data_IF_214052162214
#
_entry.id   IF_214052162214
#
_cell.length_a   1.000
_cell.length_b   1.000
_cell.length_c   1.000
_cell.angle_alpha   90.00
_cell.angle_beta   90.00
_cell.angle_gamma   90.00
#
_symmetry.space_group_name_H-M   'P 1'
#
loop_
_entity.id
_entity.type
_entity.pdbx_description
1 polymer ?
#
# COMPACT_ATOMS: atom_id res chain seq x y z
N UNK A 1 4.00 5.56 30.43
CA UNK A 1 3.25 4.67 29.30
C UNK A 1 2.23 6.27 28.47
N UNK A 2 3.26 6.96 28.12
CA UNK A 2 2.23 7.70 27.28
C UNK A 2 1.35 7.36 26.32
N UNK A 3 -0.01 7.08 26.83
CA UNK A 3 -0.94 6.55 25.61
C UNK A 3 -1.32 8.36 24.22
N UNK A 4 -0.46 7.38 23.37
CA UNK A 4 -1.01 8.76 22.26
C UNK A 4 -2.06 8.23 21.81
N UNK A 5 -2.71 9.13 21.19
CA UNK A 5 -4.73 9.09 20.86
C UNK A 5 -3.93 9.39 19.55
N UNK A 6 -4.63 9.05 18.04
CA UNK A 6 -4.15 9.12 17.03
C UNK A 6 -5.97 9.44 16.53
N UNK A 7 -5.84 10.82 16.26
CA UNK A 7 -7.15 11.35 15.16
C UNK A 7 -7.27 12.08 13.93
N UNK A 8 -7.65 11.23 13.20
CA UNK A 8 -8.14 12.11 12.00
C UNK A 8 -9.82 12.65 11.93
N UNK A 9 -9.13 14.21 11.66
CA UNK A 9 -10.33 15.25 12.22
C UNK A 9 -10.64 15.57 10.44
N UNK A 10 -12.07 15.08 10.00
CA UNK A 10 -12.35 15.20 8.81
C UNK A 10 -12.64 16.63 8.61
N UNK A 11 -11.21 17.76 8.56
CA UNK A 11 -11.57 19.02 8.28
C UNK A 11 -10.89 18.94 6.85
N UNK A 12 -11.37 19.86 6.52
CA UNK A 12 -10.73 20.73 5.04
C UNK A 12 -8.94 20.80 4.81
N UNK A 13 -8.28 20.39 3.95
CA UNK A 13 -7.20 20.80 4.11
C UNK A 13 -6.79 22.00 3.62
N UNK A 14 -6.70 22.97 4.13
CA UNK A 14 -6.28 24.18 3.28
C UNK A 14 -4.97 24.48 3.11
N UNK A 15 -3.88 24.03 2.32
CA UNK A 15 -2.86 24.52 2.45
C UNK A 15 -2.32 25.82 2.07
N UNK A 16 -2.28 26.93 3.16
CA UNK A 16 -1.98 27.85 2.72
C UNK A 16 -0.45 27.97 2.41
N UNK A 17 0.20 27.75 1.19
CA UNK A 17 1.73 28.43 0.88
C UNK A 17 1.72 30.08 0.93
N UNK A 18 2.12 30.37 1.75
CA UNK A 18 2.56 31.55 2.09
C UNK A 18 3.64 31.84 1.76
N UNK A 19 3.95 32.37 0.32
CA UNK A 19 4.87 32.95 -0.37
C UNK A 19 4.85 34.32 -0.45
N UNK A 20 6.07 35.26 0.31
CA UNK A 20 6.33 36.00 0.76
C UNK A 20 7.22 36.41 -0.83
N UNK A 21 7.42 37.27 -1.58
CA UNK A 21 7.73 38.24 -2.15
C UNK A 21 8.64 37.95 -3.74
N UNK A 22 8.04 37.81 -4.73
CA UNK A 22 8.44 37.86 -6.01
C UNK A 22 7.46 38.86 -7.53
N UNK A 23 7.41 39.79 -7.39
CA UNK A 23 6.77 40.31 -8.78
C UNK A 23 7.10 39.61 -9.47
N UNK A 24 6.23 38.73 -10.28
CA UNK A 24 6.05 37.89 -11.88
C UNK A 24 4.62 38.86 -12.21
N UNK A 25 5.39 39.07 -13.77
CA UNK A 25 4.34 39.40 -14.81
C UNK A 25 3.78 38.60 -15.27
N UNK A 26 2.28 39.27 -15.50
CA UNK A 26 1.09 38.64 -15.69
C UNK A 26 1.24 37.31 -17.17
N UNK A 27 1.45 36.30 -16.59
CA UNK A 27 0.81 35.56 -17.79
C UNK A 27 -0.36 34.38 -17.34
N UNK A 28 -1.34 34.96 -17.81
CA UNK A 28 -2.98 34.77 -17.52
C UNK A 28 -3.37 33.02 -17.78
N UNK A 29 -2.31 31.86 -17.65
CA UNK A 29 -2.75 30.64 -18.63
C UNK A 29 -2.12 29.59 -17.31
N UNK A 30 -2.13 29.72 -16.49
CA UNK A 30 -1.79 28.78 -15.04
C UNK A 30 -2.51 28.88 -14.00
N UNK A 31 -3.88 28.69 -13.78
CA UNK A 31 -4.50 28.68 -12.29
C UNK A 31 -4.22 27.18 -11.75
N UNK A 32 -2.92 27.26 -10.93
CA UNK A 32 -2.63 26.54 -10.01
C UNK A 32 -4.32 25.84 -9.20
N UNK A 33 -4.27 25.01 -8.61
CA UNK A 33 -5.54 24.25 -7.57
C UNK A 33 -4.78 24.92 -5.76
N UNK A 34 -5.38 25.72 -5.76
CA UNK A 34 -4.93 26.03 -4.19
C UNK A 34 -5.54 25.07 -3.32
N UNK A 35 -6.44 23.98 -3.59
CA UNK A 35 -6.91 23.14 -2.73
C UNK A 35 -7.49 21.71 -3.31
N UNK A 36 -7.26 20.57 -2.51
CA UNK A 36 -7.55 19.11 -3.26
C UNK A 36 -8.76 18.81 -2.46
N UNK A 37 -9.55 18.72 -3.02
CA UNK A 37 -11.45 17.99 -1.93
C UNK A 37 -10.89 16.80 -1.72
N UNK A 38 -10.87 16.13 -0.74
CA UNK A 38 -11.47 14.73 -0.41
C UNK A 38 -12.33 14.18 -0.97
N UNK A 39 -12.52 13.17 -1.69
CA UNK A 39 -13.75 12.32 -2.43
C UNK A 39 -13.83 13.48 -3.57
N UNK A 40 -13.38 14.83 -3.89
CA UNK A 40 -13.31 15.20 -5.40
C UNK A 40 -12.96 15.04 -6.50
N UNK A 41 -13.25 15.67 -8.06
CA UNK A 41 -12.59 15.27 -8.80
C UNK A 41 -11.24 15.81 -8.59
N UNK A 42 -10.06 15.16 -9.46
CA UNK A 42 -8.79 15.50 -9.23
C UNK A 42 -8.15 15.41 -10.33
N UNK A 43 -8.06 16.34 -11.02
CA UNK A 43 -7.39 16.40 -12.77
C UNK A 43 -6.21 16.70 -12.11
N UNK A 44 -4.88 16.43 -13.49
CA UNK A 44 -3.87 16.78 -13.67
C UNK A 44 -3.57 18.24 -14.03
N UNK A 45 -2.44 18.55 -14.38
CA UNK A 45 -2.17 20.16 -14.51
C UNK A 45 -2.85 20.61 -16.01
N UNK A 46 -3.37 19.21 -16.94
CA UNK A 46 -3.78 19.47 -18.53
C UNK A 46 -5.40 19.13 -18.16
N UNK A 47 -5.55 18.94 -16.95
CA UNK A 47 -7.51 18.73 -16.77
C UNK A 47 -7.76 17.72 -16.76
N UNK A 48 -6.93 16.20 -17.08
CA UNK A 48 -7.25 15.13 -17.23
C UNK A 48 -7.12 14.59 -16.10
N UNK A 49 -7.69 13.94 -15.74
CA UNK A 49 -8.46 13.06 -14.42
C UNK A 49 -7.08 11.64 -14.13
N UNK A 50 -6.67 12.18 -12.87
CA UNK A 50 -5.72 11.56 -12.42
C UNK A 50 -6.43 10.16 -11.94
N UNK A 51 -5.43 9.36 -12.72
CA UNK A 51 -5.58 7.89 -12.75
C UNK A 51 -4.50 7.21 -11.45
N UNK A 52 -4.57 7.05 -10.86
CA UNK A 52 -3.20 6.11 -9.94
C UNK A 52 -3.74 5.79 -8.56
N UNK A 53 -4.52 4.90 -9.31
CA UNK A 53 -5.16 3.99 -7.87
C UNK A 53 -4.49 3.11 -7.21
N UNK A 54 -4.24 3.07 -5.55
CA UNK A 54 -4.08 1.77 -4.26
C UNK A 54 -2.82 2.20 -4.58
N UNK A 55 -2.26 3.41 -4.32
CA UNK A 55 -0.70 3.88 -5.23
C UNK A 55 -0.11 4.33 -3.90
N UNK A 56 1.55 4.72 -3.96
CA UNK A 56 1.75 5.74 -3.06
C UNK A 56 2.98 6.52 -3.46
N UNK A 57 3.43 7.26 -2.86
CA UNK A 57 4.31 8.90 -3.09
C UNK A 57 5.40 8.49 -2.93
N UNK A 58 6.79 8.09 -3.57
CA UNK A 58 8.06 8.59 -3.81
C UNK A 58 8.52 10.29 -3.61
N UNK A 59 9.49 10.41 -2.55
CA UNK A 59 9.87 11.94 -2.59
C UNK A 59 11.22 11.16 -2.96
N UNK A 60 11.65 11.69 -3.98
CA UNK A 60 12.92 12.06 -3.98
C UNK A 60 13.35 13.67 -5.12
N UNK A 61 14.73 13.73 -4.67
CA UNK A 61 15.12 15.19 -4.87
C UNK A 61 14.51 15.82 -5.50
N UNK A 62 13.67 16.31 -4.01
CA UNK A 62 12.83 17.31 -3.55
C UNK A 62 11.18 17.47 -4.45
N UNK A 63 10.97 16.23 -5.55
CA UNK A 63 10.04 16.18 -6.37
C UNK A 63 9.36 14.87 -5.98
N UNK A 64 7.62 14.93 -5.81
CA UNK A 64 6.74 13.74 -5.06
C UNK A 64 6.93 13.04 -6.58
N UNK A 65 6.39 11.51 -6.87
CA UNK A 65 6.63 10.83 -7.48
C UNK A 65 5.53 10.05 -7.20
N UNK A 66 3.79 9.98 -7.55
CA UNK A 66 2.95 9.53 -7.11
C UNK A 66 2.41 8.38 -8.20
N UNK A 67 2.87 7.01 -7.94
CA UNK A 67 2.64 5.83 -8.72
C UNK A 67 1.12 5.30 -8.09
N UNK A 68 0.55 4.65 -9.04
CA UNK A 68 -0.73 3.95 -8.91
C UNK A 68 -1.03 2.99 -10.11
N UNK A 69 -2.05 1.83 -9.85
CA UNK A 69 -2.41 1.44 -10.71
C UNK A 69 -3.27 2.12 -12.07
N UNK A 70 -3.61 2.06 -12.88
CA UNK A 70 -4.35 2.38 -14.03
C UNK A 70 -5.89 1.82 -14.12
N UNK A 71 -6.96 2.23 -13.42
CA UNK A 71 -7.98 1.60 -13.41
C UNK A 71 -8.92 1.80 -14.79
N UNK A 72 -9.56 0.72 -14.81
CA UNK A 72 -10.02 0.68 -16.45
C UNK A 72 -11.68 1.28 -16.27
N UNK A 73 -12.61 1.80 -17.01
CA UNK A 73 -14.00 2.12 -16.76
C UNK A 73 -14.70 1.35 -16.66
N UNK A 74 -14.36 -0.53 -17.00
CA UNK A 74 -15.10 -1.32 -16.63
C UNK A 74 -14.00 -2.54 -16.47
N UNK A 75 -14.45 -3.17 -15.15
CA UNK A 75 -13.81 -4.61 -14.63
C UNK A 75 -12.91 -4.39 -13.78
N UNK A 76 -11.87 -4.79 -13.15
CA UNK A 76 -10.96 -4.52 -12.83
C UNK A 76 -9.59 -5.50 -13.25
N UNK A 77 -9.53 -5.78 -14.44
CA UNK A 77 -8.26 -6.04 -15.45
C UNK A 77 -7.63 -5.26 -15.60
N UNK A 78 -6.10 -5.05 -15.45
CA UNK A 78 -5.15 -4.03 -16.06
C UNK A 78 -4.95 -3.84 -17.29
N UNK A 79 -5.51 -2.73 -17.72
CA UNK A 79 -5.85 -2.20 -19.77
C UNK A 79 -4.17 -1.78 -20.05
N UNK A 80 -3.77 -0.51 -19.06
CA UNK A 80 -2.42 0.16 -19.50
C UNK A 80 -1.52 -0.23 -18.76
N UNK A 81 -1.46 -0.72 -17.31
CA UNK A 81 -0.32 -1.06 -16.09
C UNK A 81 -0.08 0.00 -15.33
N UNK A 82 0.98 0.87 -15.18
CA UNK A 82 1.45 1.43 -13.85
C UNK A 82 1.62 3.21 -14.18
N UNK A 83 0.93 3.99 -14.02
CA UNK A 83 0.60 5.58 -14.06
C UNK A 83 2.07 5.81 -13.02
N UNK A 84 2.01 6.59 -13.51
CA UNK A 84 3.25 8.21 -12.37
C UNK A 84 3.01 9.33 -13.16
N UNK A 85 2.73 9.89 -11.70
CA UNK A 85 2.41 11.16 -11.62
C UNK A 85 3.48 12.42 -10.89
N UNK A 86 3.90 13.87 -11.14
CA UNK A 86 5.06 14.16 -10.58
C UNK A 86 4.56 15.41 -10.12
N UNK A 87 4.75 15.94 -8.98
CA UNK A 87 4.60 17.38 -8.42
C UNK A 87 5.69 17.59 -6.94
N UNK A 88 6.22 19.03 -7.21
CA UNK A 88 6.33 19.85 -6.03
C UNK A 88 5.81 20.23 -5.41
N UNK A 89 4.91 20.05 -5.15
CA UNK A 89 3.39 21.00 -4.09
C UNK A 89 2.46 19.96 -3.69
N UNK A 90 2.62 18.97 -4.26
CA UNK A 90 1.39 18.02 -3.93
C UNK A 90 -0.09 17.90 -4.40
N UNK A 91 -0.46 19.43 -5.73
CA UNK A 91 -1.63 20.01 -5.80
C UNK A 91 -1.36 20.05 -7.11
N UNK A 92 -0.35 20.44 -7.84
CA UNK A 92 -0.33 20.34 -9.18
C UNK A 92 0.71 19.02 -9.78
N UNK A 93 0.26 17.83 -10.30
CA UNK A 93 0.25 16.73 -10.99
C UNK A 93 0.86 16.69 -12.15
N UNK A 94 1.67 16.64 -12.56
CA UNK A 94 2.26 16.06 -14.32
C UNK A 94 1.98 14.86 -14.31
N UNK A 95 1.40 14.72 -15.55
CA UNK A 95 1.18 13.05 -15.52
C UNK A 95 2.61 12.57 -16.84
N UNK A 96 3.35 11.93 -15.96
CA UNK A 96 4.71 11.50 -16.54
C UNK A 96 4.61 10.18 -17.75
N UNK A 97 3.41 9.86 -17.40
CA UNK A 97 2.94 8.44 -18.57
C UNK A 97 3.08 7.00 -17.84
N UNK A 98 2.84 5.96 -18.54
CA UNK A 98 2.60 4.32 -18.05
C UNK A 98 3.73 4.07 -18.26
N UNK A 99 4.55 4.01 -16.39
CA UNK A 99 5.67 3.64 -16.14
C UNK A 99 6.01 2.36 -16.10
N UNK A 100 5.25 1.62 -15.90
CA UNK A 100 5.28 0.15 -16.21
C UNK A 100 4.19 -0.66 -17.35
N UNK A 101 4.32 -0.62 -18.30
CA UNK A 101 3.18 -1.29 -18.77
C UNK A 101 2.59 -2.21 -19.09
N UNK A 102 1.39 -3.30 -19.28
CA UNK A 102 1.07 -4.47 -19.44
C UNK A 102 2.27 -5.09 -20.93
N UNK A 103 2.57 -6.37 -20.70
CA UNK A 103 3.79 -6.76 -21.63
C UNK A 103 2.52 -7.57 -22.84
N UNK A 104 2.91 -7.19 -24.20
CA UNK A 104 2.68 -7.55 -25.43
C UNK A 104 3.18 -9.42 -25.82
N UNK A 105 4.17 -9.69 -25.09
CA UNK A 105 4.58 -11.24 -24.99
C UNK A 105 3.45 -12.04 -23.96
N UNK A 106 3.17 -12.84 -24.96
CA UNK A 106 2.63 -14.18 -24.33
C UNK A 106 3.47 -14.67 -23.50
N UNK A 107 2.74 -15.10 -22.18
CA UNK A 107 3.50 -15.79 -21.41
C UNK A 107 4.06 -15.37 -20.59
N UNK A 108 4.23 -13.71 -20.37
CA UNK A 108 4.70 -12.90 -19.76
C UNK A 108 3.57 -12.68 -18.27
N UNK A 109 4.35 -12.44 -17.21
CA UNK A 109 3.11 -12.79 -15.84
C UNK A 109 2.32 -11.67 -15.99
N UNK A 110 2.68 -10.36 -16.59
CA UNK A 110 2.29 -9.26 -16.70
C UNK A 110 1.89 -9.15 -17.76
N UNK A 111 1.40 -10.09 -18.77
CA UNK A 111 0.81 -10.05 -20.08
C UNK A 111 -0.99 -9.40 -19.80
N UNK A 112 -1.38 -8.72 -21.37
CA UNK A 112 -2.77 -8.36 -21.20
C UNK A 112 -3.76 -9.31 -20.92
N UNK A 113 -4.41 -8.94 -19.58
CA UNK A 113 -5.55 -9.98 -19.03
C UNK A 113 -5.20 -10.27 -17.91
N UNK A 114 -3.79 -9.73 -17.26
CA UNK A 114 -3.08 -9.75 -15.41
C UNK A 114 -4.21 -8.57 -15.10
N UNK A 115 -3.84 -8.48 -13.22
CA UNK A 115 -4.53 -7.71 -12.71
C UNK A 115 -2.97 -7.18 -12.14
N UNK A 116 -2.74 -5.75 -11.90
CA UNK A 116 -1.58 -5.07 -10.99
C UNK A 116 -2.25 -4.31 -10.46
N UNK A 117 -2.01 -4.53 -9.05
CA UNK A 117 -2.34 -3.57 -7.81
C UNK A 117 -1.87 -3.46 -7.42
N UNK A 118 -2.04 -2.22 -6.52
CA UNK A 118 -0.93 -1.60 -4.97
C UNK A 118 0.49 -1.61 -5.30
N UNK A 119 0.90 -0.98 -6.43
CA UNK A 119 2.33 -0.30 -7.15
C UNK A 119 2.70 0.65 -5.44
N UNK A 120 4.27 0.29 -5.32
CA UNK A 120 5.01 1.03 -4.16
C UNK A 120 6.18 1.08 -5.26
N UNK A 121 6.99 2.47 -4.80
CA UNK A 121 8.29 1.98 -5.59
C UNK A 121 9.16 3.35 -4.07
N UNK A 122 10.65 2.16 -4.15
CA UNK A 122 11.36 2.84 -2.93
C UNK A 122 12.54 2.75 -3.92
N UNK A 123 13.34 4.07 -3.48
CA UNK A 123 14.46 4.32 -3.84
C UNK A 123 15.98 3.00 -2.90
N UNK A 124 17.01 2.82 -3.71
CA UNK A 124 17.21 1.76 -2.97
C UNK A 124 19.02 2.92 -3.61
N UNK A 125 19.86 3.18 -2.41
CA UNK A 125 20.57 4.08 -1.96
C UNK A 125 21.97 3.29 -2.75
N UNK A 126 22.21 2.17 -2.67
CA UNK A 126 23.43 1.54 -2.45
C UNK A 126 23.59 1.12 -4.27
N UNK A 127 22.04 0.79 -4.87
CA UNK A 127 22.26 0.38 -6.50
C UNK A 127 22.16 1.54 -7.33
N UNK A 128 21.39 2.77 -6.71
CA UNK A 128 21.10 4.07 -7.28
C UNK A 128 19.57 3.90 -8.57
N UNK A 129 19.16 2.47 -7.54
CA UNK A 129 17.84 2.29 -8.33
C UNK A 129 16.40 2.30 -7.92
N UNK A 130 15.58 2.80 -8.72
CA UNK A 130 14.16 2.85 -8.53
C UNK A 130 13.33 1.71 -8.45
N UNK A 131 13.01 0.64 -7.36
CA UNK A 131 12.76 -0.65 -7.27
C UNK A 131 11.05 -0.44 -6.89
N UNK A 132 10.43 -1.31 -7.51
CA UNK A 132 8.97 -1.07 -7.83
C UNK A 132 8.06 -2.58 -6.96
N UNK A 133 7.68 -2.91 -6.17
CA UNK A 133 6.84 -3.76 -5.76
C UNK A 133 5.47 -3.91 -6.32
N UNK A 134 4.34 -5.06 -6.62
CA UNK A 134 3.11 -4.68 -6.76
C UNK A 134 2.33 -6.29 -6.28
N UNK A 135 1.10 -5.84 -6.48
CA UNK A 135 0.56 -7.05 -6.36
C UNK A 135 0.29 -7.75 -7.71
N UNK A 136 0.44 -9.13 -7.52
CA UNK A 136 0.03 -9.54 -9.04
C UNK A 136 -0.87 -11.30 -9.49
N UNK A 137 -1.93 -10.20 -10.02
CA UNK A 137 -2.73 -11.77 -10.52
C UNK A 137 -2.06 -12.10 -11.96
N UNK A 138 -2.18 -13.45 -12.23
CA UNK A 138 -1.96 -13.52 -13.71
C UNK A 138 -2.99 -13.69 -14.59
N UNK A 139 -3.08 -13.81 -15.61
CA UNK A 139 -4.07 -13.14 -16.84
C UNK A 139 -5.25 -14.65 -16.66
N UNK A 140 -6.42 -14.83 -16.44
CA UNK A 140 -8.13 -15.39 -16.37
C UNK A 140 -8.19 -16.67 -15.03
N UNK A 141 -6.94 -15.95 -13.83
CA UNK A 141 -6.65 -17.29 -13.03
C UNK A 141 -7.24 -16.61 -11.28
N UNK A 142 -8.06 -15.29 -12.05
CA UNK A 142 -8.55 -14.38 -10.41
C UNK A 142 -7.74 -14.14 -9.40
N UNK A 143 -8.35 -14.21 -8.49
CA UNK A 143 -7.43 -13.79 -7.09
C UNK A 143 -6.10 -15.05 -6.80
N UNK A 144 -6.28 -16.26 -7.41
CA UNK A 144 -5.77 -16.93 -6.54
C UNK A 144 -4.05 -17.44 -6.52
N UNK A 145 -3.62 -16.48 -7.54
CA UNK A 145 -1.94 -16.94 -7.78
C UNK A 145 -1.39 -15.99 -6.65
N UNK A 146 -2.50 -14.90 -6.37
CA UNK A 146 -1.78 -13.86 -5.21
C UNK A 146 0.23 -13.91 -5.47
N UNK A 147 0.44 -13.22 -6.42
CA UNK A 147 1.63 -12.83 -6.36
C UNK A 147 2.38 -11.76 -5.97
N UNK A 148 3.47 -11.47 -5.57
CA UNK A 148 4.35 -10.39 -5.25
C UNK A 148 5.05 -10.48 -6.80
N UNK A 149 5.35 -8.80 -7.47
CA UNK A 149 6.00 -8.84 -8.41
C UNK A 149 7.06 -7.93 -8.21
N UNK A 150 8.17 -7.65 -8.98
CA UNK A 150 9.46 -6.51 -8.69
C UNK A 150 9.42 -5.74 -10.35
N UNK A 151 9.34 -5.23 -10.51
CA UNK A 151 10.34 -4.33 -11.59
C UNK A 151 11.45 -2.97 -10.93
N UNK A 152 11.92 -2.63 -12.12
CA UNK A 152 13.31 -2.19 -11.67
C UNK A 152 13.94 -0.84 -12.81
N UNK A 153 13.98 0.52 -12.15
CA UNK A 153 14.13 1.19 -13.29
C UNK A 153 15.30 2.27 -12.89
N UNK A 154 16.15 3.11 -13.60
CA UNK A 154 17.01 3.66 -13.31
C UNK A 154 16.92 5.35 -13.27
N UNK A 155 15.66 5.58 -13.32
CA UNK A 155 14.76 6.42 -13.53
C UNK A 155 13.08 6.66 -12.26
N UNK A 156 13.15 8.03 -11.67
CA UNK A 156 11.86 7.20 -10.93
C UNK A 156 10.35 7.69 -11.69
N UNK A 157 10.52 7.80 -13.14
CA UNK A 157 9.70 8.47 -13.76
C UNK A 157 9.52 7.26 -15.04
N UNK A 158 10.43 6.05 -15.07
CA UNK A 158 10.64 4.78 -16.10
C UNK A 158 11.68 4.99 -16.68
N UNK A 159 11.51 4.13 -18.22
CA UNK A 159 10.92 3.19 -18.19
C UNK A 159 11.15 1.71 -17.16
N UNK A 160 10.22 0.97 -16.09
CA UNK A 160 10.24 -0.15 -15.01
C UNK A 160 10.44 -1.44 -16.42
N UNK A 161 11.85 -2.30 -15.83
CA UNK A 161 11.65 -3.43 -16.64
C UNK A 161 11.55 -4.27 -15.39
N UNK A 162 10.37 -4.80 -15.65
CA UNK A 162 9.27 -6.19 -14.89
C UNK A 162 10.79 -7.15 -14.78
N UNK A 163 10.93 -7.48 -13.81
CA UNK A 163 12.11 -8.49 -13.19
C UNK A 163 11.28 -10.07 -13.17
N UNK A 164 10.14 -10.40 -12.13
CA UNK A 164 9.50 -11.61 -12.07
C UNK A 164 8.43 -11.25 -11.13
N UNK A 165 7.80 -12.43 -10.77
CA UNK A 165 6.40 -12.23 -9.86
C UNK A 165 6.96 -14.03 -9.11
N UNK A 166 6.28 -14.07 -7.71
CA UNK A 166 6.06 -15.22 -7.76
C UNK A 166 5.71 -15.06 -6.08
N UNK A 167 4.73 -16.01 -5.67
CA UNK A 167 4.49 -16.24 -4.46
C UNK A 167 5.81 -15.95 -3.24
N UNK A 168 6.24 -15.69 -2.28
CA UNK A 168 6.44 -15.13 -1.69
C UNK A 168 7.30 -16.03 -0.03
N UNK A 169 8.41 -16.51 -0.11
CA UNK A 169 9.13 -17.24 1.36
C UNK A 169 8.90 -18.31 1.05
N UNK A 170 8.95 -18.98 0.21
CA UNK A 170 8.95 -20.49 -0.12
C UNK A 170 9.78 -21.24 0.68
N UNK A 171 9.17 -22.35 1.35
CA UNK A 171 9.81 -23.20 2.12
C UNK A 171 10.72 -22.45 3.27
N UNK A 172 10.10 -21.59 4.07
CA UNK A 172 10.33 -20.46 5.47
C UNK A 172 8.93 -20.60 5.80
N UNK A 173 9.49 -20.63 7.24
CA UNK A 173 8.23 -20.27 8.32
C UNK A 173 8.92 -19.26 8.74
N UNK A 174 7.91 -18.39 9.36
CA UNK A 174 7.70 -16.95 9.66
C UNK A 174 8.71 -17.10 11.27
N UNK A 175 9.39 -15.91 11.27
CA UNK A 175 9.95 -16.11 12.85
C UNK A 175 9.60 -16.28 14.17
N UNK A 176 8.17 -16.02 13.93
CA UNK A 176 7.30 -15.87 15.20
C UNK A 176 6.86 -16.84 15.41
N UNK A 177 6.88 -18.36 14.32
CA UNK A 177 5.74 -19.22 14.36
C UNK A 177 6.73 -20.51 15.50
N UNK A 178 6.31 -20.88 16.85
CA UNK A 178 6.89 -21.78 17.35
C UNK A 178 7.29 -23.03 16.91
N UNK A 179 8.28 -23.26 17.52
CA UNK A 179 8.45 -25.19 17.14
C UNK A 179 7.65 -26.11 17.19
N UNK A 180 6.75 -25.77 18.22
CA UNK A 180 4.90 -26.68 18.68
C UNK A 180 4.33 -26.88 17.07
N UNK A 181 4.11 -25.60 16.68
CA UNK A 181 3.16 -25.35 15.71
C UNK A 181 3.84 -25.44 13.89
N UNK A 182 5.09 -25.94 14.32
CA UNK A 182 5.66 -26.11 12.89
C UNK A 182 5.73 -27.48 12.82
N UNK A 183 5.14 -28.62 14.06
CA UNK A 183 4.93 -29.93 13.86
C UNK A 183 3.55 -29.95 13.62
N UNK A 184 2.72 -29.28 14.31
CA UNK A 184 1.67 -29.41 13.53
C UNK A 184 1.41 -30.17 12.25
N UNK A 185 1.02 -31.26 12.04
CA UNK A 185 0.16 -31.55 10.72
C UNK A 185 -1.65 -31.71 10.68
N UNK A 186 -1.76 -30.58 9.83
CA UNK A 186 -3.24 -30.42 8.88
C UNK A 186 -3.84 -31.04 8.58
N UNK A 187 -4.87 -31.24 8.17
CA UNK A 187 -5.79 -32.01 7.87
C UNK A 187 -7.08 -31.09 7.32
N UNK A 188 -6.69 -30.65 6.08
CA UNK A 188 -7.93 -29.43 5.48
C UNK A 188 -8.85 -29.79 5.28
N UNK A 189 -9.19 -30.85 4.72
CA UNK A 189 -10.73 -31.31 5.11
C UNK A 189 -11.41 -31.01 6.30
N UNK A 190 -10.62 -31.53 7.15
CA UNK A 190 -11.55 -30.79 8.82
C UNK A 190 -11.96 -29.78 8.98
N UNK A 191 -11.63 -28.40 8.20
CA UNK A 191 -11.51 -27.08 8.42
C UNK A 191 -11.94 -26.14 7.35
N UNK A 192 -13.02 -27.40 6.59
CA UNK A 192 -14.08 -26.72 5.16
C UNK A 192 -15.03 -25.54 5.50
N UNK A 193 -15.67 -26.01 7.02
CA UNK A 193 -16.50 -24.42 7.31
C UNK A 193 -15.57 -24.04 8.38
N UNK A 194 -15.78 -22.55 7.18
CA UNK A 194 -14.67 -21.70 8.08
C UNK A 194 -15.59 -21.13 9.44
N UNK A 195 -14.62 -20.23 9.98
CA UNK A 195 -15.54 -19.30 11.10
C UNK A 195 -15.69 -19.99 12.23
N UNK A 196 -15.52 -21.27 12.69
CA UNK A 196 -15.74 -21.85 13.54
C UNK A 196 -14.58 -21.80 14.83
N UNK A 197 -14.55 -22.03 15.90
CA UNK A 197 -13.98 -21.40 17.33
C UNK A 197 -12.45 -22.72 16.67
N UNK A 198 -12.75 -23.76 16.44
CA UNK A 198 -11.67 -24.98 15.65
C UNK A 198 -10.66 -24.40 14.63
N UNK A 199 -11.72 -23.25 13.54
CA UNK A 199 -10.70 -22.99 12.47
C UNK A 199 -10.10 -21.86 12.85
N UNK A 200 -10.65 -21.08 13.20
CA UNK A 200 -9.14 -19.83 13.92
C UNK A 200 -8.32 -20.42 14.89
N UNK A 201 -8.52 -21.33 15.51
CA UNK A 201 -7.56 -21.94 16.31
C UNK A 201 -6.68 -22.32 15.16
N UNK A 202 -6.77 -23.11 14.17
CA UNK A 202 -6.07 -23.98 13.16
C UNK A 202 -5.78 -22.32 12.64
N UNK A 203 -5.75 -21.58 12.20
CA UNK A 203 -5.51 -20.31 11.41
C UNK A 203 -4.63 -19.71 12.34
N UNK A 204 -4.55 -19.34 13.85
CA UNK A 204 -3.92 -19.00 14.81
C UNK A 204 -2.43 -19.80 14.47
N UNK A 205 -2.49 -20.69 14.39
CA UNK A 205 -0.97 -21.85 14.30
C UNK A 205 -0.48 -21.89 13.65
N UNK A 206 -1.40 -21.37 12.28
CA UNK A 206 -0.72 -21.33 10.74
C UNK A 206 -1.14 -22.32 10.60
N UNK A 207 -2.06 -23.01 10.35
CA UNK A 207 -2.55 -24.01 8.98
C UNK A 207 -2.46 -23.45 7.59
N UNK A 208 -2.43 -22.06 7.05
CA UNK A 208 -2.74 -21.41 6.22
C UNK A 208 -1.07 -21.34 5.82
N UNK A 209 -0.14 -20.86 6.13
CA UNK A 209 1.45 -20.85 6.65
C UNK A 209 2.03 -22.06 5.82
N UNK A 210 1.32 -23.47 6.07
CA UNK A 210 1.69 -24.66 6.11
C UNK A 210 0.87 -25.01 4.90
N UNK A 211 0.01 -24.69 4.78
CA UNK A 211 -0.97 -25.32 3.20
C UNK A 211 0.17 -24.11 2.18
N UNK A 212 0.51 -23.45 2.05
CA UNK A 212 1.34 -22.49 1.18
C UNK A 212 2.79 -22.59 1.63
N UNK A 213 3.10 -23.35 2.04
CA UNK A 213 4.46 -23.48 2.73
C UNK A 213 5.57 -23.68 1.49
N UNK A 214 5.65 -24.70 0.48
CA UNK A 214 6.14 -25.28 -0.38
C UNK A 214 5.85 -24.10 -1.62
N UNK A 215 4.51 -23.70 -1.79
CA UNK A 215 4.35 -22.93 -2.78
C UNK A 215 4.96 -21.18 -2.09
N UNK A 216 4.93 -21.32 -1.68
CA UNK A 216 5.06 -19.71 -0.81
C UNK A 216 3.69 -19.05 -0.59
N UNK A 217 3.77 -18.14 0.47
CA UNK A 217 2.87 -17.63 0.89
C UNK A 217 2.19 -16.02 -0.31
N UNK A 218 1.34 -16.55 -0.04
CA UNK A 218 0.22 -15.41 -0.61
C UNK A 218 0.42 -13.94 -0.72
N UNK A 219 0.75 -12.87 -1.50
CA UNK A 219 1.13 -11.67 -1.56
C UNK A 219 0.17 -10.90 -2.14
N UNK A 220 -1.14 -10.10 -1.52
CA UNK A 220 -2.16 -9.47 -2.23
C UNK A 220 -1.75 -8.11 -1.87
N UNK A 221 -2.71 -7.15 -1.13
CA UNK A 221 -2.59 -5.89 -0.48
C UNK A 221 -1.25 -5.40 -0.32
N UNK A 222 -0.90 -4.59 -0.67
CA UNK A 222 0.70 -4.73 0.10
C UNK A 222 1.04 -3.13 0.17
N UNK A 223 2.23 -3.05 0.87
CA UNK A 223 2.86 -1.48 1.00
C UNK A 223 4.40 -2.01 0.90
N UNK A 224 5.29 -1.23 1.13
CA UNK A 224 6.86 -1.10 1.22
C UNK A 224 7.24 0.28 2.58
N UNK A 225 8.14 -0.49 3.05
CA UNK A 225 8.83 0.69 4.44
C UNK A 225 10.52 0.67 4.20
N UNK A 226 10.70 2.01 3.75
CA UNK A 226 12.29 1.49 4.12
C UNK A 226 12.70 2.47 5.70
N UNK A 227 13.36 1.79 6.11
CA UNK A 227 13.81 2.48 8.05
C UNK A 227 14.91 3.21 7.91
N UNK A 228 15.18 3.69 9.18
CA UNK A 228 16.53 4.70 9.44
C UNK A 228 17.70 4.25 8.74
N UNK A 229 17.74 2.48 9.09
CA UNK A 229 19.21 1.57 8.94
C UNK A 229 19.31 1.49 7.28
N UNK A 230 18.19 1.55 6.32
CA UNK A 230 18.50 1.51 5.18
C UNK A 230 17.86 0.36 4.75
N UNK A 231 17.56 -0.47 6.02
CA UNK A 231 16.19 -2.09 5.87
C UNK A 231 15.23 -1.76 4.93
N UNK A 232 14.93 -2.28 3.67
CA UNK A 232 13.46 -2.00 3.29
C UNK A 232 12.65 -3.90 3.59
N UNK A 233 11.52 -3.23 3.78
CA UNK A 233 9.96 -4.62 4.00
C UNK A 233 9.07 -3.79 3.39
N UNK A 234 8.35 -5.34 2.85
CA UNK A 234 7.49 -6.10 2.60
C UNK A 234 6.34 -6.11 3.17
N UNK A 235 5.24 -5.50 3.38
CA UNK A 235 4.21 -5.85 4.65
C UNK A 235 2.74 -6.00 3.22
N UNK A 236 2.26 -7.00 4.02
CA UNK A 236 0.97 -7.59 2.65
C UNK A 236 0.11 -8.44 3.36
N UNK A 237 -0.79 -8.77 3.05
CA UNK A 237 -1.59 -9.38 2.98
C UNK A 237 -1.95 -10.87 2.52
N UNK A 238 -2.00 -11.82 3.44
CA UNK A 238 -1.56 -13.41 3.04
C UNK A 238 -2.25 -14.42 3.70
N UNK A 239 -2.61 -15.61 3.28
CA UNK A 239 -3.35 -16.55 4.32
C UNK A 239 -4.92 -16.37 3.82
N UNK A 240 -5.58 -15.85 2.65
CA UNK A 240 -6.79 -15.47 1.88
C UNK A 240 -7.18 -14.15 2.73
N UNK A 241 -6.33 -13.55 2.76
CA UNK A 241 -6.54 -11.99 3.39
C UNK A 241 -6.66 -12.39 4.97
N UNK A 242 -6.56 -13.42 5.32
CA UNK A 242 -6.79 -13.79 7.01
C UNK A 242 -5.43 -12.80 7.79
N UNK A 243 -4.72 -12.75 7.24
CA UNK A 243 -3.16 -12.56 8.09
C UNK A 243 -2.46 -11.41 7.33
N UNK A 244 -1.81 -10.67 8.39
CA UNK A 244 -0.70 -9.71 7.74
C UNK A 244 0.72 -10.30 7.98
N UNK A 245 1.53 -9.90 6.51
CA UNK A 245 2.80 -11.11 6.98
C UNK A 245 3.70 -8.91 6.64
N UNK A 246 4.75 -9.33 7.32
CA UNK A 246 5.93 -8.59 7.10
C UNK A 246 7.27 -9.07 6.71
N UNK A 247 7.57 -9.18 5.71
CA UNK A 247 8.70 -9.64 5.46
C UNK A 247 10.48 -8.74 5.03
N UNK A 248 11.56 -8.79 5.01
CA UNK A 248 12.69 -8.30 5.56
C UNK A 248 13.21 -8.46 3.44
N UNK A 249 13.29 -7.04 2.87
CA UNK A 249 13.91 -7.00 1.71
C UNK A 249 15.42 -7.53 1.65
N UNK A 250 15.90 -8.26 0.68
CA UNK A 250 17.61 -7.91 0.07
C UNK A 250 18.42 -6.50 0.34
N UNK A 251 19.45 -6.21 0.45
CA UNK A 251 20.29 -5.07 0.37
C UNK A 251 20.03 -4.49 -0.77
N UNK A 252 19.42 -5.19 -2.26
CA UNK A 252 18.93 -4.55 -3.92
C UNK A 252 17.60 -4.31 -3.58
N UNK A 253 17.23 -4.79 -2.69
CA UNK A 253 15.68 -4.74 -2.85
C UNK A 253 14.67 -5.57 -3.37
N UNK A 254 15.47 -6.72 -4.05
CA UNK A 254 14.72 -7.23 -5.23
C UNK A 254 14.44 -8.26 -4.97
N UNK A 255 14.49 -8.75 -3.63
CA UNK A 255 14.16 -10.18 -2.99
C UNK A 255 13.72 -10.25 -1.51
N UNK A 256 13.06 -11.15 -1.45
CA UNK A 256 12.85 -11.48 0.01
C UNK A 256 14.00 -12.27 0.90
N UNK A 257 14.72 -12.03 1.96
CA UNK A 257 15.85 -12.53 2.84
C UNK A 257 15.48 -13.85 2.92
N UNK A 258 13.69 -13.97 3.29
CA UNK A 258 13.47 -14.81 4.08
C UNK A 258 12.94 -14.75 5.61
N UNK A 259 13.42 -13.64 6.35
CA UNK A 259 12.79 -13.08 7.71
C UNK A 259 11.82 -12.47 7.31
N UNK A 260 10.62 -12.81 7.66
CA UNK A 260 8.97 -13.22 8.13
C UNK A 260 8.27 -12.58 9.33
N UNK A 261 7.25 -11.98 9.77
CA UNK A 261 6.48 -12.83 10.73
C UNK A 261 5.16 -12.61 10.11
N UNK A 262 4.13 -13.12 11.30
CA UNK A 262 2.90 -12.68 10.93
C UNK A 262 2.43 -12.18 11.91
N UNK A 263 1.10 -11.35 11.64
CA UNK A 263 0.43 -10.63 12.47
C UNK A 263 -1.13 -10.40 12.60
N UNK A 264 -1.84 -10.73 13.12
CA UNK A 264 -2.85 -10.68 13.48
C UNK A 264 -3.63 -11.71 12.51
N UNK A 265 -3.53 -13.11 12.60
CA UNK A 265 -3.62 -14.03 11.95
C UNK A 265 -5.51 -14.39 12.12
N UNK A 266 -5.98 -14.43 11.38
CA UNK A 266 -7.47 -14.71 11.17
C UNK A 266 -8.06 -12.68 11.74
N UNK A 267 -7.47 -12.25 11.76
CA UNK A 267 -7.68 -10.46 12.04
C UNK A 267 -8.69 -9.77 10.59
N UNK A 268 -8.38 -10.59 9.34
CA UNK A 268 -8.89 -9.78 8.09
C UNK A 268 -8.57 -8.40 8.00
N UNK A 269 -6.94 -8.22 7.84
CA UNK A 269 -6.20 -6.94 7.20
C UNK A 269 -5.73 -7.07 5.56
N UNK A 270 -6.52 -5.87 5.06
CA UNK A 270 -6.12 -5.30 3.72
C UNK A 270 -5.42 -4.22 4.18
N UNK A 271 -4.91 -3.79 2.99
CA UNK A 271 -4.67 -2.50 2.60
C UNK A 271 -3.75 -1.53 3.93
N UNK A 272 -2.32 -2.53 4.05
CA UNK A 272 -1.67 -1.75 4.88
C UNK A 272 -0.93 -0.63 4.39
N UNK A 273 -0.88 0.32 5.29
CA UNK A 273 -0.13 1.48 4.86
C UNK A 273 0.69 2.38 6.34
N UNK A 274 2.22 2.00 6.40
CA UNK A 274 2.59 1.61 7.22
C UNK A 274 3.47 3.17 7.40
N UNK A 275 4.00 3.76 8.25
CA UNK A 275 4.85 5.18 9.00
C UNK A 275 5.06 4.63 9.95
N UNK A 276 6.65 5.59 10.26
CA UNK A 276 7.33 5.76 11.49
C UNK A 276 7.15 7.01 12.15
N UNK A 277 7.29 7.59 13.14
CA UNK A 277 6.78 8.80 14.43
C UNK A 277 7.75 8.34 15.73
N UNK A 278 9.04 8.90 15.83
CA UNK A 278 9.66 8.98 16.61
C UNK A 278 10.00 7.21 17.46
N UNK A 279 10.12 6.62 16.37
CA UNK A 279 11.12 5.41 16.87
C UNK A 279 9.66 4.47 17.02
N UNK A 280 8.80 4.59 17.18
CA UNK A 280 7.29 3.94 16.82
C UNK A 280 6.94 3.85 15.57
N UNK A 281 6.86 2.58 14.81
CA UNK A 281 6.22 2.06 14.02
C UNK A 281 4.47 2.52 14.27
N UNK A 282 3.80 2.85 13.22
CA UNK A 282 2.29 2.50 13.09
C UNK A 282 1.84 2.12 11.79
N UNK A 283 0.81 1.65 11.78
CA UNK A 283 0.44 1.06 10.36
C UNK A 283 -1.15 1.31 10.25
N UNK A 284 -1.99 1.92 9.38
CA UNK A 284 -3.25 1.70 8.75
C UNK A 284 -3.73 0.71 8.24
N UNK A 285 -4.74 -0.16 8.13
CA UNK A 285 -5.34 -1.45 7.58
C UNK A 285 -6.68 -0.78 7.53
N UNK A 286 -7.12 -1.63 6.48
CA UNK A 286 -9.09 -2.23 6.35
C UNK A 286 -9.45 -3.05 6.79
N UNK A 287 -10.53 -3.97 7.38
CA UNK A 287 -11.15 -4.93 6.99
C UNK A 287 -10.95 -5.56 5.51
N UNK A 288 -11.52 -6.95 5.62
CA UNK A 288 -12.12 -7.35 4.38
C UNK A 288 -13.79 -7.03 4.06
N UNK A 289 -14.07 -6.28 3.82
CA UNK A 289 -15.31 -6.22 3.11
C UNK A 289 -15.96 -5.92 1.48
N UNK A 290 -14.80 -6.30 0.96
CA UNK A 290 -14.67 -5.94 -0.50
C UNK A 290 -14.84 -5.03 -1.10
N UNK A 291 -15.31 -3.95 -1.91
CA UNK A 291 -15.62 -2.56 -2.18
C UNK A 291 -16.13 -1.47 -1.26
N UNK A 292 -16.97 -2.07 -0.07
CA UNK A 292 -18.04 -1.09 1.06
C UNK A 292 -16.32 -0.87 1.88
N UNK A 293 -16.77 0.33 2.35
CA UNK A 293 -15.71 1.15 3.20
C UNK A 293 -16.28 0.46 4.79
N UNK A 294 -14.90 0.31 5.16
CA UNK A 294 -15.37 0.00 6.63
C UNK A 294 -14.49 0.43 8.02
N UNK A 295 -14.32 0.74 9.23
CA UNK A 295 -13.84 1.16 10.02
C UNK A 295 -11.75 0.65 9.67
N UNK A 296 -11.14 2.17 9.41
CA UNK A 296 -9.81 2.23 10.04
C UNK A 296 -9.38 1.21 10.95
N UNK A 297 -8.11 0.11 11.21
CA UNK A 297 -7.60 -0.20 12.59
C UNK A 297 -6.22 0.31 11.92
N UNK A 298 -5.64 0.70 13.65
CA UNK A 298 -4.30 1.50 13.52
C UNK A 298 -3.40 0.42 14.57
N UNK A 299 -2.28 0.13 14.71
CA UNK A 299 -1.85 -0.89 14.73
C UNK A 299 0.02 0.03 15.15
N UNK A 300 0.12 -0.69 16.12
CA UNK A 300 1.79 -0.12 16.30
C UNK A 300 2.40 -0.81 17.01
N UNK A 301 4.34 -0.66 16.83
CA UNK A 301 5.22 -1.57 17.44
C UNK A 301 6.35 -0.82 17.51
N UNK A 302 7.35 -1.20 18.45
CA UNK A 302 8.22 -0.76 18.73
C UNK A 302 9.53 -1.60 17.85
N UNK A 303 8.95 -2.26 17.02
CA UNK A 303 10.03 -3.22 16.30
C UNK A 303 9.57 -3.48 15.30
N UNK A 304 10.12 -3.87 14.03
CA UNK A 304 8.98 -3.56 12.37
C UNK A 304 8.97 -5.14 12.60
N UNK A 305 10.04 -5.91 12.97
CA UNK A 305 9.89 -7.96 12.79
C UNK A 305 9.36 -8.25 14.46
N UNK A 306 8.81 -7.18 15.50
CA UNK A 306 8.27 -7.47 16.80
C UNK A 306 6.85 -7.24 16.78
N UNK A 307 6.61 -7.17 18.08
CA UNK A 307 4.69 -7.59 18.29
C UNK A 307 3.93 -6.32 18.16
N UNK A 308 3.49 -6.77 17.50
CA UNK A 308 2.10 -5.45 16.85
C UNK A 308 1.33 -5.77 18.17
N UNK A 309 0.53 -4.57 18.28
CA UNK A 309 -0.70 -4.27 19.18
C UNK A 309 -1.73 -3.29 18.44
N UNK A 310 -2.77 -3.84 18.73
CA UNK A 310 -3.78 -3.18 17.70
C UNK A 310 -4.75 -2.23 19.00
N UNK A 311 -5.16 -0.64 18.32
CA UNK A 311 -5.18 0.40 19.34
C UNK A 311 -6.53 0.43 18.50
N UNK A 312 -7.77 1.62 18.89
CA UNK A 312 -8.87 2.12 18.56
C UNK A 312 -8.73 2.46 17.25
N UNK A 313 -9.81 2.84 16.22
CA UNK A 313 -9.88 3.25 14.98
C UNK A 313 -9.87 4.52 15.35
N UNK A 314 -8.35 4.92 14.30
CA UNK A 314 -8.30 6.52 14.52
C UNK A 314 -8.69 7.55 13.69
N UNK A 315 -9.87 7.40 13.10
CA UNK A 315 -10.56 8.05 12.30
C UNK A 315 -11.94 8.70 13.46
N UNK A 316 -12.07 10.11 13.42
CA UNK A 316 -12.98 10.81 14.35
C UNK A 316 -13.90 11.76 13.46
N UNK A 317 -14.99 11.77 14.10
CA UNK A 317 -16.00 12.43 13.52
C UNK A 317 -16.96 11.61 12.47
N UNK A 318 -18.05 12.79 11.32
CA UNK A 318 -18.45 11.66 10.72
C UNK A 318 -17.80 10.91 9.94
N UNK A 319 -18.82 10.04 9.54
CA UNK A 319 -18.28 8.92 8.37
C UNK A 319 -16.70 7.90 9.35
N UNK A 320 -16.61 8.52 10.56
CA UNK A 320 -15.51 7.87 10.73
C UNK A 320 -15.28 6.26 10.90
N UNK A 321 -16.16 5.90 11.18
CA UNK A 321 -16.65 4.23 11.19
C UNK A 321 -16.54 3.81 9.84
N UNK A 322 -16.62 4.19 8.53
CA UNK A 322 -16.08 3.91 7.05
C UNK A 322 -14.72 4.37 6.79
N UNK A 323 -13.83 4.85 7.38
CA UNK A 323 -12.93 5.83 7.18
C UNK A 323 -13.19 6.73 6.10
N UNK A 324 -13.99 7.70 6.57
CA UNK A 324 -14.58 8.79 5.26
C UNK A 324 -15.37 8.07 4.08
N UNK A 325 -15.16 6.90 3.92
CA UNK A 325 -15.57 6.13 2.83
C UNK A 325 -14.27 5.87 1.60
N UNK A 326 -13.39 5.78 2.48
CA UNK A 326 -11.93 5.55 2.08
C UNK A 326 -11.08 4.39 2.17
N UNK A 327 -11.00 3.77 1.68
CA UNK A 327 -9.52 2.50 2.14
C UNK A 327 -7.81 2.72 1.64
N UNK A 328 -7.23 2.88 2.95
CA UNK A 328 -6.18 2.62 3.11
C UNK A 328 -5.18 2.59 1.82
N UNK A 329 -4.08 3.46 1.30
CA UNK A 329 -3.20 2.89 0.11
C UNK A 329 -1.70 3.37 0.68
N UNK A 330 -1.45 4.74 1.32
CA UNK A 330 -0.21 4.89 2.14
C UNK A 330 -0.23 5.83 3.37
N UNK A 331 0.31 6.25 3.66
CA UNK A 331 1.16 7.30 4.87
C UNK A 331 2.23 7.75 4.04
N UNK A 332 2.42 9.22 3.44
CA UNK A 332 3.04 10.18 3.25
C UNK A 332 3.65 10.72 4.08
N UNK A 333 4.72 10.92 4.39
CA UNK A 333 5.55 11.91 5.10
C UNK A 333 6.05 12.80 4.90
N UNK A 334 5.40 14.15 4.88
CA UNK A 334 5.84 15.64 4.33
C UNK A 334 7.21 15.86 4.90
N UNK A 335 7.79 16.39 4.07
CA UNK A 335 9.53 17.17 4.24
C UNK A 335 9.02 18.78 5.40
N UNK A 336 10.18 18.86 6.08
CA UNK A 336 9.91 20.27 6.98
C UNK A 336 10.37 19.44 8.71
N UNK A 337 10.78 20.32 9.19
CA UNK A 337 11.27 19.86 10.79
C UNK A 337 10.55 19.53 11.98
N UNK A 338 8.99 19.45 11.46
CA UNK A 338 7.92 19.01 12.05
C UNK A 338 7.57 17.82 11.33
N UNK A 339 7.36 16.03 11.90
CA UNK A 339 7.35 14.97 11.29
C UNK A 339 5.75 15.18 10.92
N UNK A 340 5.57 16.08 10.14
CA UNK A 340 3.84 15.50 9.60
C UNK A 340 3.75 14.83 8.78
N UNK A 341 2.33 14.22 8.76
CA UNK A 341 1.76 13.27 7.56
C UNK A 341 0.26 13.32 7.28
N UNK A 342 0.18 12.95 5.63
CA UNK A 342 -0.92 12.64 5.11
C UNK A 342 -1.25 11.25 5.06
N UNK A 343 -2.37 11.23 5.67
CA UNK A 343 -3.28 9.70 5.64
C UNK A 343 -3.42 10.05 3.69
N UNK A 344 -3.41 8.53 2.94
CA UNK A 344 -3.86 8.65 1.81
C UNK A 344 -4.62 7.12 1.89
N UNK A 345 -5.89 7.35 0.93
CA UNK A 345 -7.09 6.28 0.62
C UNK A 345 -7.72 6.60 -0.39
N UNK A 346 -8.23 5.56 -1.28
CA UNK A 346 -9.12 5.10 -2.34
C UNK A 346 -10.91 5.43 -1.70
N UNK A 347 -11.42 6.11 -2.32
CA UNK A 347 -13.17 5.80 -2.37
C UNK A 347 -13.01 5.17 -3.35
N UNK A 348 -12.90 3.83 -3.57
CA UNK A 348 -13.47 2.96 -4.56
C UNK A 348 -15.07 3.41 -4.93
N UNK A 349 -15.10 3.09 -6.57
CA UNK A 349 -16.37 3.28 -7.06
C UNK A 349 -16.50 1.50 -7.87
N UNK A 350 -17.16 0.79 -7.92
CA UNK A 350 -17.10 -0.34 -8.19
C UNK A 350 -17.78 -0.88 -9.45
N UNK A 351 -18.63 0.71 -10.06
CA UNK A 351 -19.49 0.43 -10.84
C UNK A 351 -18.86 1.17 -11.93
N UNK A 352 -17.59 2.22 -11.69
CA UNK A 352 -16.49 2.33 -12.81
C UNK A 352 -15.25 2.69 -11.79
N UNK A 353 -14.23 1.91 -12.14
CA UNK A 353 -13.20 1.77 -11.18
C UNK A 353 -12.72 2.93 -11.18
N UNK A 354 -12.28 3.85 -12.96
CA UNK A 354 -11.53 4.94 -13.29
C UNK A 354 -12.34 5.82 -12.43
N UNK A 355 -13.38 5.96 -12.05
CA UNK A 355 -14.43 7.05 -11.47
C UNK A 355 -13.64 7.24 -9.89
N UNK A 356 -12.85 6.42 -9.34
CA UNK A 356 -12.68 6.15 -7.86
C UNK A 356 -12.11 7.24 -7.39
N UNK A 357 -11.93 7.79 -6.24
CA UNK A 357 -11.80 8.73 -5.84
C UNK A 357 -10.32 9.24 -4.98
N UNK A 358 -10.14 10.07 -4.36
CA UNK A 358 -8.88 10.31 -3.35
C UNK A 358 -9.48 10.86 -2.24
N UNK A 359 -9.15 10.33 -1.04
CA UNK A 359 -8.82 11.00 0.28
C UNK A 359 -8.17 10.96 0.94
N UNK A 360 -7.35 12.56 1.11
CA UNK A 360 -5.76 12.84 1.61
C UNK A 360 -6.40 13.35 3.24
N UNK A 361 -5.86 13.07 3.95
CA UNK A 361 -6.47 13.43 4.89
C UNK A 361 -4.84 13.73 5.97
N UNK A 362 -4.91 15.15 7.15
CA UNK A 362 -3.44 15.30 7.99
C UNK A 362 -3.62 14.24 8.84
N UNK A 363 -2.57 13.83 8.92
CA UNK A 363 -2.40 12.67 10.30
C UNK A 363 -2.04 13.81 11.48
N UNK A 364 -2.62 13.72 13.07
CA UNK A 364 -2.67 14.30 14.06
C UNK A 364 -2.29 13.38 15.11
N UNK A 365 -1.57 13.82 16.10
CA UNK A 365 -1.08 13.56 16.87
C UNK A 365 -1.89 14.28 18.34
N UNK A 366 -2.22 13.95 19.01
CA UNK A 366 -2.33 14.88 20.21
C UNK A 366 -1.59 14.47 21.91
N UNK A 367 -1.02 15.53 21.99
CA UNK A 367 -0.34 15.33 23.34
C UNK A 367 -1.41 15.13 24.20
N UNK A 368 -1.21 14.09 24.89
CA UNK A 368 -1.58 13.19 26.26
C UNK A 368 -0.72 14.15 27.49
#
# INVERSE_FOLDING_TARGET
MTNFNFKFLGAWLVIVASITGLQAQNDSTLKGKDEMVPAGVWNDVNGEYINAHGGGILLFDSKYYWFGEHRPESGFVTEKGINCYSSTDLLNWNYEGVVLPISEAKGSDIEKGCIMERPKVIYNKQTGKFVMWFHLELKGRGYGPARAAVAVSDSPTGPYCFIRSARVNSSIYPLNMTKKEKRIKWNLSEYEKWWTPEWYDAVEKGMFVKRDLEGGQMSRDMTLFVDDDGKAYHIYSSEDNLTLQIAELSDDYLSHTGKYIRIFPGGHNEAPAIFKKDGIYWMITSGCTGWEPNKARLLTATSILGEWKQLPNPCVGENADKTFGGQSTYVLPLQGTEKQFIFMADSWRPESLADSRYIWLPVRFDET
#
